data_IF_468772068537
#
_entry.id   IF_468772068537
#
_cell.length_a   1.000
_cell.length_b   1.000
_cell.length_c   1.000
_cell.angle_alpha   90.00
_cell.angle_beta   90.00
_cell.angle_gamma   90.00
#
_symmetry.space_group_name_H-M   'P 1'
#
loop_
_entity.id
_entity.type
_entity.pdbx_description
1 polymer ?
#
# COMPACT_ATOMS: atom_id res chain seq x y z
N UNK A 1 36.80 -5.72 -20.63
CA UNK A 1 35.72 -6.49 -20.43
C UNK A 1 35.11 -6.52 -19.14
N UNK A 2 34.48 -5.67 -18.70
CA UNK A 2 33.82 -5.62 -17.38
C UNK A 2 32.07 -4.76 -17.56
N UNK A 3 31.77 -3.96 -19.03
CA UNK A 3 30.60 -3.79 -18.98
C UNK A 3 29.29 -4.26 -19.05
N UNK A 4 29.52 -5.85 -19.15
CA UNK A 4 28.64 -6.47 -19.52
C UNK A 4 27.69 -7.20 -18.04
N UNK A 5 28.02 -7.10 -17.14
CA UNK A 5 27.74 -7.92 -16.04
C UNK A 5 27.03 -7.11 -15.23
N UNK A 6 26.85 -5.53 -15.22
CA UNK A 6 26.40 -4.32 -14.70
C UNK A 6 25.32 -3.79 -14.90
N UNK A 7 25.21 -3.86 -16.41
CA UNK A 7 23.52 -3.81 -17.13
C UNK A 7 22.52 -4.60 -16.32
N UNK A 8 22.98 -6.08 -15.82
CA UNK A 8 21.96 -6.82 -15.44
C UNK A 8 21.29 -6.74 -13.67
N UNK A 9 22.27 -5.60 -13.37
CA UNK A 9 21.95 -5.20 -11.85
C UNK A 9 21.17 -3.85 -11.66
N UNK A 10 20.63 -3.49 -12.97
CA UNK A 10 20.07 -1.73 -12.46
C UNK A 10 18.42 -2.87 -12.65
N UNK A 11 18.59 -3.69 -13.50
CA UNK A 11 17.15 -4.09 -14.15
C UNK A 11 16.52 -4.85 -12.46
N UNK A 12 16.90 -5.72 -11.97
CA UNK A 12 16.73 -6.01 -10.65
C UNK A 12 16.48 -5.29 -9.80
N UNK A 13 17.28 -4.16 -9.42
CA UNK A 13 16.89 -3.11 -8.23
C UNK A 13 15.40 -2.26 -8.65
N UNK A 14 15.79 -1.80 -10.37
CA UNK A 14 14.62 -1.28 -10.47
C UNK A 14 13.28 -2.10 -10.23
N UNK A 15 13.25 -3.57 -10.77
CA UNK A 15 12.40 -4.06 -10.56
C UNK A 15 11.92 -4.53 -8.66
N UNK A 16 12.83 -4.42 -7.58
CA UNK A 16 13.00 -4.71 -6.36
C UNK A 16 12.52 -3.22 -6.17
N UNK A 17 12.55 -2.24 -6.46
CA UNK A 17 11.86 -0.58 -6.31
C UNK A 17 10.26 -1.12 -6.01
N UNK A 18 10.06 -2.01 -6.74
CA UNK A 18 8.47 -1.90 -6.16
C UNK A 18 7.88 -3.22 -5.94
N UNK A 19 8.70 -3.88 -5.34
CA UNK A 19 8.88 -5.70 -4.95
C UNK A 19 7.97 -4.87 -2.75
N UNK A 20 7.98 -3.46 -2.91
CA UNK A 20 7.04 -2.41 -2.00
C UNK A 20 5.83 -2.88 -1.94
N UNK A 21 4.66 -3.31 -3.13
CA UNK A 21 3.59 -2.81 -3.08
C UNK A 21 3.21 -4.46 -2.96
N UNK A 22 4.14 -6.01 -2.90
CA UNK A 22 3.62 -7.21 -2.45
C UNK A 22 4.27 -7.13 -1.16
N UNK A 23 5.18 -6.21 -0.77
CA UNK A 23 4.99 -6.24 1.10
C UNK A 23 4.35 -5.44 1.69
N UNK A 24 3.40 -4.39 1.30
CA UNK A 24 2.41 -3.83 1.63
C UNK A 24 0.83 -4.60 2.23
N UNK A 25 0.72 -5.79 0.40
CA UNK A 25 -0.14 -6.58 0.72
C UNK A 25 0.29 -8.05 1.38
N UNK A 26 2.05 -8.54 1.48
CA UNK A 26 2.07 -9.47 2.02
C UNK A 26 1.62 -9.08 3.78
N UNK A 27 1.92 -8.35 4.37
CA UNK A 27 1.64 -7.73 5.68
C UNK A 27 0.28 -7.43 6.03
N UNK A 28 -0.56 -6.72 5.14
CA UNK A 28 -1.87 -6.80 5.21
C UNK A 28 -2.66 -7.96 5.59
N UNK A 29 -2.41 -9.11 4.50
CA UNK A 29 -2.39 -10.35 4.17
C UNK A 29 -2.29 -11.63 5.50
N UNK A 30 -0.92 -10.68 6.14
CA UNK A 30 -0.30 -11.91 7.10
C UNK A 30 -1.19 -11.11 8.26
N UNK A 31 -1.13 -10.03 8.35
CA UNK A 31 -2.60 -8.83 9.69
C UNK A 31 -3.43 -10.00 9.77
N UNK A 32 -4.32 -10.42 8.55
CA UNK A 32 -5.55 -10.56 8.31
C UNK A 32 -5.35 -12.13 8.63
N UNK A 33 -4.79 -12.77 8.88
CA UNK A 33 -4.70 -14.22 8.90
C UNK A 33 -3.81 -14.69 10.13
N UNK A 34 -3.25 -13.62 10.82
CA UNK A 34 -2.91 -14.06 12.68
C UNK A 34 -4.39 -14.07 13.38
N UNK A 35 -5.37 -13.80 12.83
CA UNK A 35 -6.16 -14.33 14.41
C UNK A 35 -7.12 -15.75 14.17
N UNK A 36 -6.76 -16.24 12.92
CA UNK A 36 -7.59 -17.43 12.75
C UNK A 36 -6.97 -18.68 13.52
N UNK A 37 -5.91 -18.49 14.57
CA UNK A 37 -5.60 -19.91 15.33
C UNK A 37 -5.80 -19.45 16.93
N UNK A 38 -6.83 -18.71 17.10
CA UNK A 38 -7.03 -18.70 18.81
C UNK A 38 -9.06 -18.95 18.51
N UNK A 39 -9.48 -19.62 18.41
CA UNK A 39 -10.75 -19.69 18.24
C UNK A 39 -11.01 -21.14 19.64
N UNK A 40 -10.42 -20.80 20.86
CA UNK A 40 -10.71 -21.39 22.05
C UNK A 40 -11.19 -20.62 22.98
N UNK A 41 -11.59 -19.64 22.87
CA UNK A 41 -11.75 -18.62 24.09
C UNK A 41 -13.23 -17.59 23.56
N UNK A 42 -13.96 -18.20 22.66
CA UNK A 42 -15.16 -17.16 22.48
C UNK A 42 -16.45 -17.74 22.76
N UNK A 43 -16.85 -18.70 23.44
CA UNK A 43 -17.68 -19.32 23.94
C UNK A 43 -18.52 -19.07 25.60
N UNK A 44 -17.93 -17.65 25.98
CA UNK A 44 -18.46 -17.44 27.09
C UNK A 44 -18.82 -15.87 27.61
N UNK A 45 -18.45 -15.30 25.97
CA UNK A 45 -19.52 -13.63 25.95
C UNK A 45 -20.25 -13.47 24.98
N UNK A 46 -21.51 -14.25 24.69
CA UNK A 46 -22.55 -14.13 23.53
C UNK A 46 -23.75 -14.13 24.90
N UNK A 47 -23.81 -12.78 25.21
CA UNK A 47 -24.80 -12.30 25.83
C UNK A 47 -25.14 -11.13 25.87
N UNK A 48 -25.84 -10.64 25.47
CA UNK A 48 -26.27 -8.78 25.38
C UNK A 48 -25.65 -7.95 24.39
N UNK A 49 -26.43 -7.27 23.53
CA UNK A 49 -26.58 -5.98 23.33
C UNK A 49 -26.27 -5.68 21.72
N UNK A 50 -27.15 -6.08 20.97
CA UNK A 50 -27.70 -5.69 20.07
C UNK A 50 -27.83 -4.12 20.21
N UNK A 51 -27.29 -2.92 20.54
CA UNK A 51 -27.27 -2.01 20.55
C UNK A 51 -27.08 -1.18 19.69
N UNK A 52 -28.29 -0.57 18.68
CA UNK A 52 -28.00 0.48 17.31
C UNK A 52 -27.44 1.67 17.66
N UNK A 53 -26.18 1.99 18.40
CA UNK A 53 -25.16 2.40 18.68
C UNK A 53 -24.03 3.02 17.55
N UNK A 54 -24.65 3.02 16.28
CA UNK A 54 -23.60 3.55 15.20
C UNK A 54 -22.90 4.35 15.95
N UNK A 55 -21.88 4.74 16.71
CA UNK A 55 -21.05 6.04 17.07
C UNK A 55 -20.55 6.02 15.73
N UNK A 56 -20.56 6.74 14.77
CA UNK A 56 -19.97 6.80 13.46
C UNK A 56 -18.29 7.42 14.37
N UNK A 57 -17.35 6.93 13.79
CA UNK A 57 -16.20 6.78 13.99
C UNK A 57 -15.87 8.18 13.05
N UNK A 58 -14.65 8.69 13.58
CA UNK A 58 -14.35 10.04 12.76
C UNK A 58 -13.69 9.52 11.53
N UNK A 59 -14.18 9.97 10.54
CA UNK A 59 -13.65 9.62 8.75
C UNK A 59 -14.78 8.52 8.26
N UNK A 60 -15.44 7.76 8.86
CA UNK A 60 -16.35 7.16 8.35
C UNK A 60 -16.90 7.17 7.07
N UNK A 61 -17.35 6.89 5.77
CA UNK A 61 -17.91 6.68 4.59
C UNK A 61 -18.72 5.44 4.52
N UNK A 62 -19.99 5.75 3.84
CA UNK A 62 -20.26 4.51 3.58
C UNK A 62 -20.39 3.55 2.15
N UNK A 63 -20.08 2.11 2.69
CA UNK A 63 -19.66 1.70 1.91
C UNK A 63 -20.26 1.53 0.46
N UNK A 64 -21.12 1.79 0.68
CA UNK A 64 -22.10 1.92 -0.97
C UNK A 64 -21.66 3.24 -1.89
N UNK A 65 -20.94 4.08 -1.19
CA UNK A 65 -20.40 5.33 -1.82
C UNK A 65 -18.97 4.79 -2.16
N UNK A 66 -18.18 4.34 -1.10
CA UNK A 66 -16.28 4.03 -1.71
C UNK A 66 -16.78 3.01 -2.49
N UNK A 67 -17.64 1.79 -2.85
CA UNK A 67 -17.95 0.44 -3.47
C UNK A 67 -18.37 1.76 -5.07
N UNK A 68 -18.78 2.59 -5.24
CA UNK A 68 -18.75 3.57 -6.51
C UNK A 68 -17.61 3.98 -6.97
N UNK A 69 -16.76 3.97 -6.18
CA UNK A 69 -15.82 5.33 -7.03
C UNK A 69 -14.39 4.36 -6.42
N UNK A 70 -14.41 2.75 -6.35
CA UNK A 70 -13.51 2.46 -6.35
C UNK A 70 -13.45 1.18 -6.79
N UNK A 71 -12.69 0.04 -7.37
CA UNK A 71 -12.73 -1.57 -7.78
C UNK A 71 -13.58 -2.08 -6.61
N UNK A 72 -13.34 -1.88 -5.50
CA UNK A 72 -14.34 -2.56 -4.40
C UNK A 72 -15.80 -2.75 -4.64
N UNK A 73 -16.81 -4.10 -4.37
CA UNK A 73 -17.64 -4.23 -4.24
C UNK A 73 -18.11 -4.00 -3.16
N UNK A 74 -19.27 -3.80 -2.37
CA UNK A 74 -19.63 -3.07 -1.17
C UNK A 74 -19.44 -4.05 0.35
N UNK A 75 -19.56 -5.79 -0.40
CA UNK A 75 -18.45 -6.85 0.46
C UNK A 75 -17.44 -6.36 0.70
N UNK A 76 -16.62 -5.98 -0.34
CA UNK A 76 -15.49 -5.84 -0.23
C UNK A 76 -15.14 -4.88 0.51
N UNK A 77 -15.66 -3.57 0.47
CA UNK A 77 -15.90 -2.59 1.15
C UNK A 77 -15.81 -2.68 2.66
N UNK A 78 -16.63 -3.43 3.20
CA UNK A 78 -17.50 -4.79 4.77
C UNK A 78 -16.14 -5.34 5.00
N UNK A 79 -15.65 -5.77 4.06
CA UNK A 79 -14.28 -6.61 4.94
C UNK A 79 -13.00 -6.03 5.46
N UNK A 80 -12.88 -4.67 4.24
CA UNK A 80 -12.24 -3.71 4.16
C UNK A 80 -11.81 -2.77 5.76
N UNK A 81 -13.69 -2.31 6.37
CA UNK A 81 -13.86 -2.18 7.64
C UNK A 81 -13.41 -2.99 8.38
N UNK A 82 -13.49 -4.09 8.66
CA UNK A 82 -12.93 -4.89 9.56
C UNK A 82 -11.46 -5.10 9.82
N UNK A 83 -10.77 -4.77 8.38
CA UNK A 83 -9.55 -4.44 8.74
C UNK A 83 -8.91 -3.11 8.76
N UNK A 84 -9.23 -2.69 8.58
CA UNK A 84 -9.73 -1.10 8.96
C UNK A 84 -9.42 -0.72 10.71
N UNK A 85 -10.61 -1.83 11.28
CA UNK A 85 -10.85 -1.39 12.75
C UNK A 85 -10.04 -2.00 13.27
N UNK A 86 -9.27 -3.16 13.11
CA UNK A 86 -7.85 -4.08 13.38
C UNK A 86 -6.85 -2.96 12.99
N UNK A 87 -6.64 -2.29 12.22
CA UNK A 87 -5.17 -1.57 12.00
C UNK A 87 -5.58 -0.11 13.25
N UNK A 88 -6.84 0.62 13.19
CA UNK A 88 -6.57 2.09 13.97
C UNK A 88 -7.24 1.35 15.24
N UNK A 89 -6.89 -0.01 16.39
CA UNK A 89 -7.21 -0.10 17.59
C UNK A 89 -5.88 -1.13 18.00
N UNK A 90 -4.85 -0.81 17.33
CA UNK A 90 -3.69 -1.88 17.47
C UNK A 90 -2.75 -1.12 18.67
N UNK A 91 -3.00 0.54 18.65
CA UNK A 91 -1.66 1.14 19.62
C UNK A 91 -3.08 2.14 20.08
N UNK A 92 -3.69 2.64 19.38
CA UNK A 92 -4.74 3.85 20.14
C UNK A 92 -6.62 3.30 19.43
N UNK A 93 -7.30 3.42 20.19
CA UNK A 93 -8.73 3.05 19.75
C UNK A 93 -9.39 4.25 19.20
N UNK A 94 -8.96 5.22 18.60
CA UNK A 94 -9.63 6.06 17.78
C UNK A 94 -10.67 6.24 17.21
N UNK A 95 -10.66 4.95 16.05
CA UNK A 95 -10.76 4.58 15.32
C UNK A 95 -10.13 5.31 13.86
N UNK A 96 -9.23 5.50 13.88
CA UNK A 96 -8.15 6.13 12.82
C UNK A 96 -6.63 5.74 13.03
N UNK A 97 -6.42 5.29 11.86
CA UNK A 97 -4.31 4.62 11.53
C UNK A 97 -3.73 5.76 11.89
N UNK A 98 -2.71 5.79 12.75
CA UNK A 98 -1.85 6.87 12.88
C UNK A 98 -0.48 6.12 12.49
N UNK A 99 0.75 7.02 12.15
CA UNK A 99 1.49 6.58 11.57
C UNK A 99 2.42 4.94 12.04
N UNK A 100 2.53 5.25 13.53
CA UNK A 100 2.95 4.20 14.19
C UNK A 100 2.18 2.92 13.96
N UNK A 101 0.85 2.78 13.60
CA UNK A 101 -0.03 1.35 13.67
C UNK A 101 -0.21 1.21 12.24
N UNK A 102 0.23 2.61 11.35
CA UNK A 102 0.66 1.69 9.92
C UNK A 102 2.16 1.14 9.54
N UNK A 103 3.24 1.91 10.54
CA UNK A 103 4.42 1.25 10.60
C UNK A 103 4.07 -0.17 10.86
N UNK A 104 3.56 -0.38 12.43
CA UNK A 104 3.60 -1.42 12.52
C UNK A 104 3.02 -2.70 11.90
N UNK A 105 1.83 -2.70 11.05
CA UNK A 105 1.35 -3.29 10.08
C UNK A 105 1.69 -3.55 9.35
N UNK A 106 2.76 -2.83 8.77
CA UNK A 106 3.47 -2.66 7.12
C UNK A 106 5.20 -4.00 7.63
N UNK A 107 5.22 -3.33 8.62
CA UNK A 107 6.79 -3.84 9.02
C UNK A 107 7.54 -4.62 10.32
N UNK A 108 6.01 -4.78 11.32
CA UNK A 108 6.28 -5.59 12.04
C UNK A 108 7.39 -5.31 13.65
N UNK A 109 8.23 -4.10 13.10
CA UNK A 109 9.32 -3.57 13.64
C UNK A 109 9.28 -2.12 13.63
N UNK A 110 8.47 -2.01 15.21
CA UNK A 110 8.99 -0.07 15.82
C UNK A 110 10.25 0.21 15.26
N UNK A 111 11.08 0.14 15.84
CA UNK A 111 12.34 0.61 15.76
C UNK A 111 12.80 1.10 14.88
N UNK A 112 12.61 1.08 13.68
CA UNK A 112 13.44 0.76 12.20
C UNK A 112 12.70 2.04 11.61
N UNK A 113 12.94 3.55 11.39
CA UNK A 113 12.68 4.33 10.01
C UNK A 113 12.62 3.75 8.79
N UNK A 114 11.44 3.57 8.16
CA UNK A 114 11.43 3.54 6.74
C UNK A 114 11.01 4.14 6.01
N UNK A 115 11.51 4.92 5.02
CA UNK A 115 11.68 5.91 4.39
C UNK A 115 10.15 5.47 3.81
N UNK A 116 9.97 4.06 2.95
CA UNK A 116 8.87 4.17 1.98
C UNK A 116 7.59 3.81 2.77
N UNK A 117 7.97 3.13 4.24
CA UNK A 117 6.48 3.25 5.00
C UNK A 117 5.90 4.58 5.36
N UNK A 118 7.00 5.46 5.24
CA UNK A 118 6.60 7.05 5.41
C UNK A 118 6.34 7.46 4.51
N UNK A 119 6.36 7.18 3.10
CA UNK A 119 6.15 7.66 1.93
C UNK A 119 4.73 7.13 1.57
N UNK A 120 4.48 5.94 2.03
CA UNK A 120 2.84 5.12 1.58
C UNK A 120 2.02 5.85 2.71
N UNK A 121 2.36 6.13 3.71
CA UNK A 121 1.54 7.20 5.08
C UNK A 121 1.07 8.22 4.70
N UNK A 122 2.06 8.52 4.10
CA UNK A 122 1.87 10.43 3.26
C UNK A 122 0.80 10.22 1.91
N UNK A 123 1.25 9.16 1.23
CA UNK A 123 0.22 8.98 -0.02
C UNK A 123 -1.32 8.36 0.12
N UNK A 124 -1.21 8.18 1.49
CA UNK A 124 -2.54 7.78 1.95
C UNK A 124 -3.60 8.69 2.80
N UNK A 125 -2.55 9.33 3.54
CA UNK A 125 -3.06 10.56 4.31
C UNK A 125 -3.90 11.57 3.14
N UNK A 126 -4.64 11.38 2.26
CA UNK A 126 -4.97 12.64 1.33
C UNK A 126 -5.52 13.51 1.49
N UNK A 127 -5.68 14.01 3.11
CA UNK A 127 -6.56 15.13 3.65
C UNK A 127 -5.17 16.15 4.51
N UNK A 128 -4.21 14.82 4.80
CA UNK A 128 -2.71 15.41 5.35
C UNK A 128 -2.38 16.18 6.15
N UNK A 129 -3.49 15.40 7.32
CA UNK A 129 -4.23 15.80 8.50
C UNK A 129 -3.28 14.77 10.05
N UNK A 130 -2.29 13.78 9.43
CA UNK A 130 -1.71 13.03 10.03
C UNK A 130 -2.22 11.66 10.13
N UNK A 131 -3.24 11.53 10.11
CA UNK A 131 -4.39 9.98 10.14
C UNK A 131 -4.28 9.75 9.00
N UNK A 132 -4.98 8.47 9.04
CA UNK A 132 -5.68 7.89 7.24
C UNK A 132 -6.96 7.27 7.83
N UNK A 133 -8.16 7.50 7.44
CA UNK A 133 -9.45 7.72 7.63
C UNK A 133 -9.67 6.92 6.63
N UNK A 134 -11.17 5.91 7.39
CA UNK A 134 -11.09 4.86 6.49
C UNK A 134 -11.88 5.04 5.51
N UNK A 135 -12.35 6.08 4.60
CA UNK A 135 -12.24 6.17 3.07
C UNK A 135 -10.76 6.35 2.12
N UNK A 136 -10.02 7.42 3.49
CA UNK A 136 -8.83 7.32 2.16
C UNK A 136 -7.78 6.27 2.31
N UNK A 137 -8.49 4.80 3.18
CA UNK A 137 -7.46 3.45 3.59
C UNK A 137 -8.48 3.02 2.50
N UNK A 138 -9.57 2.98 2.12
CA UNK A 138 -10.18 2.20 0.91
C UNK A 138 -9.81 2.70 -0.50
N UNK A 139 -10.07 4.06 -0.78
CA UNK A 139 -9.58 4.63 -1.63
C UNK A 139 -7.65 4.41 -2.24
N UNK A 140 -7.00 4.49 -1.41
CA UNK A 140 -5.79 4.27 -1.38
C UNK A 140 -5.06 2.92 -1.66
N UNK A 141 -6.06 1.80 -1.03
CA UNK A 141 -5.60 0.66 -1.68
C UNK A 141 -6.51 0.15 -2.66
N UNK A 142 -7.37 0.95 -3.54
CA UNK A 142 -8.30 0.43 -4.26
C UNK A 142 -7.16 1.07 -5.81
N UNK A 143 -5.93 1.70 -5.52
CA UNK A 143 -4.68 1.61 -6.17
C UNK A 143 -4.40 0.17 -6.80
N UNK A 144 -4.63 -0.54 -5.88
CA UNK A 144 -3.53 -2.11 -5.40
C UNK A 144 -4.23 -2.81 -6.29
N UNK A 145 -5.96 -2.76 -6.15
CA UNK A 145 -6.57 -3.89 -6.97
C UNK A 145 -6.43 -4.43 -7.97
N UNK A 146 -6.55 -5.54 -8.63
CA UNK A 146 -6.24 -6.25 -9.90
C UNK A 146 -6.55 -5.87 -10.81
N UNK A 147 -8.22 -4.97 -10.49
CA UNK A 147 -9.26 -3.81 -11.92
C UNK A 147 -8.73 -2.58 -11.81
N UNK A 148 -7.54 -2.10 -11.00
CA UNK A 148 -7.36 -0.57 -10.89
C UNK A 148 -6.73 -0.49 -12.20
N UNK A 149 -6.87 0.85 -12.73
CA UNK A 149 -6.08 0.95 -14.25
C UNK A 149 -4.52 0.90 -14.16
N UNK A 150 -4.17 0.81 -15.45
CA UNK A 150 -2.43 0.83 -14.98
C UNK A 150 -1.94 2.39 -15.29
N UNK A 151 -2.94 3.41 -15.41
CA UNK A 151 -2.66 5.06 -15.29
C UNK A 151 -2.57 5.39 -14.01
N UNK A 152 -3.72 4.55 -13.07
CA UNK A 152 -3.70 4.96 -11.71
C UNK A 152 -2.51 4.44 -10.85
N UNK A 153 -2.07 3.56 -11.10
CA UNK A 153 -1.02 2.79 -10.45
C UNK A 153 0.30 3.49 -10.70
N UNK A 154 0.51 4.02 -12.70
CA UNK A 154 1.40 4.75 -12.56
C UNK A 154 1.60 5.62 -12.23
N UNK A 155 0.21 6.42 -12.08
CA UNK A 155 0.49 8.16 -11.04
C UNK A 155 0.87 7.71 -9.27
N UNK A 156 0.47 6.62 -9.06
CA UNK A 156 0.79 6.41 -7.37
C UNK A 156 2.30 6.11 -7.72
N UNK A 157 2.43 5.51 -8.65
CA UNK A 157 4.25 4.88 -8.61
C UNK A 157 5.15 6.33 -8.50
N UNK A 158 4.60 7.32 -9.47
CA UNK A 158 5.37 8.86 -9.56
C UNK A 158 5.42 9.31 -8.51
N UNK A 159 4.10 9.30 -7.27
CA UNK A 159 3.89 10.49 -6.63
C UNK A 159 5.08 9.33 -5.24
N UNK A 160 4.89 8.10 -5.22
CA UNK A 160 5.93 7.49 -4.27
C UNK A 160 7.09 8.37 -4.56
N UNK A 161 7.81 8.65 -5.84
CA UNK A 161 9.33 8.87 -6.02
C UNK A 161 9.32 10.48 -5.85
N UNK A 162 8.37 11.17 -6.38
CA UNK A 162 8.46 12.92 -5.83
C UNK A 162 8.23 12.73 -4.66
N UNK A 163 9.58 13.01 -4.00
CA UNK A 163 9.52 13.05 -2.36
C UNK A 163 9.49 14.47 -1.57
N UNK A 164 9.77 15.62 -2.60
CA UNK A 164 9.61 16.73 -2.39
C UNK A 164 8.36 17.49 -2.79
N UNK A 165 7.51 16.78 -3.48
CA UNK A 165 6.35 17.04 -3.96
C UNK A 165 6.27 18.25 -4.74
N UNK A 166 7.03 18.30 -6.08
CA UNK A 166 7.47 19.02 -6.94
C UNK A 166 6.40 18.70 -8.20
N UNK A 167 6.39 17.75 -8.35
CA UNK A 167 5.37 17.44 -9.00
C UNK A 167 6.93 16.59 -10.30
N UNK A 168 7.99 16.26 -9.81
CA UNK A 168 9.39 16.19 -10.77
C UNK A 168 9.78 15.41 -9.70
N UNK A 169 10.47 13.79 -10.64
CA UNK A 169 11.19 13.10 -9.82
C UNK A 169 12.51 14.01 -9.93
N UNK A 170 13.29 14.24 -9.35
CA UNK A 170 14.79 14.74 -9.07
C UNK A 170 16.17 13.51 -8.82
N UNK A 171 17.23 13.68 -9.52
CA UNK A 171 18.09 12.53 -9.80
C UNK A 171 18.57 12.05 -8.12
N UNK A 172 18.08 13.17 -7.21
CA UNK A 172 18.13 12.64 -5.68
C UNK A 172 17.38 11.91 -4.93
N UNK A 173 16.52 12.20 -5.38
CA UNK A 173 14.98 11.69 -4.57
C UNK A 173 15.57 10.15 -5.39
N UNK A 174 15.80 10.01 -6.66
CA UNK A 174 15.47 8.66 -7.11
C UNK A 174 16.86 7.66 -6.05
N UNK A 175 17.97 8.48 -6.11
CA UNK A 175 19.05 8.35 -5.26
C UNK A 175 18.87 7.65 -4.10
N UNK A 176 18.03 8.22 -2.90
CA UNK A 176 17.44 8.44 -1.93
C UNK A 176 16.49 6.72 -2.03
N UNK A 177 15.11 6.83 -2.91
CA UNK A 177 14.68 5.84 -3.13
C UNK A 177 15.48 4.28 -3.21
N UNK A 178 16.41 4.53 -3.89
CA UNK A 178 17.61 3.30 -4.23
C UNK A 178 18.18 3.04 -3.00
N UNK A 179 18.94 3.68 -2.30
CA UNK A 179 19.28 3.57 -1.06
C UNK A 179 18.19 2.89 -0.10
N UNK A 180 16.83 3.58 0.24
CA UNK A 180 16.06 2.91 1.16
C UNK A 180 16.03 1.61 0.89
N UNK A 181 15.90 1.10 -0.63
CA UNK A 181 15.56 -0.06 -0.75
C UNK A 181 16.43 -1.28 -0.75
N UNK A 182 17.76 -1.28 -1.28
CA UNK A 182 18.96 -1.70 -0.76
C UNK A 182 19.37 -2.21 0.85
N UNK A 183 18.71 -0.86 1.66
CA UNK A 183 19.01 -1.28 3.28
C UNK A 183 17.85 -2.20 3.67
N UNK A 184 16.54 -1.94 2.87
CA UNK A 184 15.46 -2.83 3.16
C UNK A 184 15.56 -3.90 2.63
N UNK A 185 16.41 -4.35 2.07
CA UNK A 185 16.94 -5.85 1.34
C UNK A 185 17.79 -6.60 1.83
N UNK A 186 18.88 -5.54 3.18
CA UNK A 186 19.95 -5.94 3.30
C UNK A 186 21.04 -6.22 2.47
N UNK A 187 21.17 -5.39 1.09
CA UNK A 187 21.66 -5.57 0.25
C UNK A 187 22.69 -4.29 0.24
N UNK A 188 24.08 -4.60 0.28
CA UNK A 188 25.05 -3.77 0.50
C UNK A 188 26.22 -3.68 -0.85
N UNK A 189 25.91 -2.56 -1.47
CA UNK A 189 26.28 -2.30 -2.83
C UNK A 189 27.49 -1.04 -2.18
N UNK A 190 28.91 -0.59 -3.46
CA UNK A 190 29.51 0.08 -2.92
C UNK A 190 28.56 1.51 -3.44
N UNK A 191 29.21 2.63 -3.06
CA UNK A 191 28.58 3.99 -4.00
C UNK A 191 28.78 4.08 -5.26
N UNK A 192 30.20 3.62 -5.74
CA UNK A 192 29.57 3.77 -7.39
C UNK A 192 28.85 2.45 -8.09
N UNK A 193 28.62 1.86 -7.55
CA UNK A 193 27.38 0.72 -7.87
C UNK A 193 26.16 1.66 -7.81
N UNK A 194 25.52 2.39 -6.55
CA UNK A 194 24.47 3.06 -6.70
C UNK A 194 24.54 4.28 -7.24
N UNK A 195 25.47 4.70 -7.51
CA UNK A 195 25.59 6.18 -9.07
C UNK A 195 25.14 5.50 -9.97
N UNK A 196 26.08 4.43 -10.36
CA UNK A 196 25.73 3.79 -11.73
C UNK A 196 24.54 3.79 -12.10
N UNK A 197 23.67 2.84 -10.75
CA UNK A 197 22.15 2.26 -10.85
C UNK A 197 21.69 3.59 -11.16
N UNK A 198 21.57 4.69 -10.67
CA UNK A 198 21.18 5.91 -10.46
C UNK A 198 20.86 6.66 -11.88
N UNK A 199 22.46 6.51 -11.76
CA UNK A 199 22.74 7.13 -13.76
C UNK A 199 22.08 6.76 -14.74
N UNK A 200 21.93 5.48 -14.48
CA UNK A 200 21.37 4.72 -15.85
C UNK A 200 20.39 4.85 -15.82
N UNK A 201 19.49 4.47 -14.50
CA UNK A 201 17.88 4.39 -14.51
C UNK A 201 17.24 6.40 -14.64
N UNK A 202 17.68 7.16 -14.00
CA UNK A 202 17.74 8.24 -14.28
C UNK A 202 17.58 8.69 -15.67
N UNK A 203 18.45 8.31 -16.67
CA UNK A 203 19.02 8.51 -18.22
C UNK A 203 18.16 8.04 -18.94
N UNK A 204 17.64 6.56 -18.63
CA UNK A 204 16.52 5.86 -19.51
C UNK A 204 15.33 6.78 -19.51
N UNK A 205 15.23 7.16 -18.14
CA UNK A 205 13.57 8.15 -17.90
C UNK A 205 13.44 9.30 -17.99
N UNK A 206 14.46 10.21 -17.79
CA UNK A 206 14.83 11.50 -18.68
C UNK A 206 14.85 11.70 -20.21
N UNK A 207 13.84 11.66 -20.62
CA UNK A 207 13.93 11.48 -22.22
C UNK A 207 13.94 12.90 -22.72
N UNK A 208 13.53 13.95 -22.24
CA UNK A 208 13.99 15.13 -22.34
C UNK A 208 15.50 16.27 -21.88
N UNK A 209 16.46 15.22 -21.55
CA UNK A 209 17.59 15.65 -20.91
C UNK A 209 17.87 16.71 -20.43
N UNK A 210 16.53 17.12 -19.24
CA UNK A 210 16.45 18.15 -18.38
C UNK A 210 16.79 18.46 -17.19
N UNK A 211 16.98 17.00 -16.63
CA UNK A 211 17.51 16.80 -15.38
C UNK A 211 16.53 16.33 -14.46
N UNK A 212 15.62 16.08 -14.87
CA UNK A 212 13.99 16.02 -14.19
C UNK A 212 13.36 15.20 -14.68
N UNK A 213 12.48 14.14 -13.99
CA UNK A 213 11.83 13.45 -14.81
C UNK A 213 10.23 14.12 -14.60
N UNK A 214 9.68 14.24 -15.61
CA UNK A 214 8.03 14.92 -15.45
C UNK A 214 7.30 13.75 -15.51
N UNK A 215 5.91 13.63 -15.38
CA UNK A 215 4.79 12.88 -14.87
C UNK A 215 4.80 11.89 -16.49
N UNK A 216 4.50 12.53 -17.47
CA UNK A 216 5.14 12.04 -19.18
C UNK A 216 6.20 11.45 -19.73
N UNK A 217 7.30 11.93 -19.08
CA UNK A 217 8.33 10.74 -19.43
C UNK A 217 8.40 9.58 -18.38
N UNK A 218 7.59 9.71 -17.32
CA UNK A 218 7.60 8.68 -15.74
C UNK A 218 6.69 7.76 -16.77
N UNK A 219 5.52 8.09 -17.09
CA UNK A 219 4.79 7.21 -17.63
C UNK A 219 5.22 6.68 -18.84
N UNK A 220 5.88 7.51 -20.10
CA UNK A 220 6.81 6.83 -21.31
C UNK A 220 7.80 5.50 -20.62
N UNK A 221 8.21 5.52 -19.83
CA UNK A 221 9.47 4.62 -18.99
C UNK A 221 8.82 3.81 -18.43
N UNK A 222 7.53 3.79 -17.61
CA UNK A 222 6.69 2.65 -17.47
C UNK A 222 6.19 1.43 -18.73
N UNK A 223 5.83 2.70 -19.33
CA UNK A 223 5.22 1.82 -20.59
C UNK A 223 6.24 1.03 -21.25
N UNK A 224 7.60 1.51 -21.33
CA UNK A 224 8.39 0.06 -21.88
C UNK A 224 8.55 -0.84 -21.01
N UNK A 225 8.64 -0.41 -19.37
CA UNK A 225 9.05 -1.28 -18.26
C UNK A 225 7.93 -1.70 -18.09
N UNK A 226 6.84 -2.63 -18.16
CA UNK A 226 5.66 -2.22 -17.28
C UNK A 226 5.87 -3.77 -16.22
N UNK A 227 7.35 -4.43 -15.90
CA UNK A 227 7.50 -4.87 -14.67
C UNK A 227 7.67 -3.90 -13.61
N UNK A 228 8.22 -2.91 -13.80
CA UNK A 228 8.03 -1.77 -12.75
C UNK A 228 6.67 -1.47 -12.02
N UNK A 229 5.47 -1.64 -12.35
CA UNK A 229 4.11 -1.60 -11.69
C UNK A 229 3.50 -3.24 -11.49
N UNK A 230 4.41 -3.91 -11.81
CA UNK A 230 3.81 -5.25 -11.84
C UNK A 230 3.25 -5.58 -10.21
N UNK A 231 4.42 -5.37 -9.34
CA UNK A 231 4.15 -5.50 -7.70
C UNK A 231 3.11 -4.55 -6.91
N UNK A 232 2.40 -3.34 -7.92
CA UNK A 232 1.51 -2.43 -7.65
C UNK A 232 0.15 -3.55 -7.59
N UNK A 233 0.02 -4.39 -8.00
CA UNK A 233 -1.19 -5.25 -7.87
C UNK A 233 -1.28 -6.80 -6.92
N UNK A 234 -2.86 -6.39 -5.81
CA UNK A 234 -2.26 -7.30 -5.11
C UNK A 234 -3.77 -8.34 -5.46
N UNK A 235 -3.19 -9.34 -6.15
CA UNK A 235 -4.29 -10.74 -6.41
C UNK A 235 -5.69 -10.62 -5.37
N UNK A 236 -5.25 -10.57 -4.29
CA UNK A 236 -5.98 -11.19 -2.85
C UNK A 236 -6.98 -10.00 -2.72
N UNK A 237 -7.05 -9.11 -3.16
CA UNK A 237 -7.93 -7.85 -2.76
C UNK A 237 -8.73 -7.82 -4.16
N UNK A 238 -9.05 -8.41 -4.80
CA UNK A 238 -10.19 -8.82 -5.41
C UNK A 238 -11.02 -10.00 -5.26
N UNK A 239 -10.72 -10.73 -4.26
CA UNK A 239 -11.57 -11.60 -3.41
C UNK A 239 -10.99 -11.87 -2.37
N UNK A 240 -11.06 -10.36 -1.59
CA UNK A 240 -10.99 -10.16 -0.22
C UNK A 240 -11.69 -11.09 1.10
N UNK A 241 -13.14 -11.24 0.41
CA UNK A 241 -13.86 -12.23 2.11
C UNK A 241 -13.86 -13.31 1.78
N UNK A 242 -13.42 -14.10 0.51
CA UNK A 242 -12.72 -15.13 0.34
C UNK A 242 -11.62 -15.74 1.35
N UNK A 243 -10.57 -14.55 1.01
CA UNK A 243 -9.07 -14.46 1.22
C UNK A 243 -9.24 -14.24 2.67
N UNK A 244 -10.16 -14.08 3.24
CA UNK A 244 -10.54 -13.21 5.01
C UNK A 244 -12.08 -13.41 5.10
N UNK A 245 -12.46 -14.92 5.45
CA UNK A 245 -13.62 -15.49 5.83
C UNK A 245 -14.11 -14.47 7.35
N UNK A 246 -13.14 -14.23 7.71
CA UNK A 246 -13.49 -13.66 9.14
C UNK A 246 -14.07 -12.25 9.30
N UNK A 247 -13.45 -12.12 7.81
CA UNK A 247 -14.18 -10.20 7.99
C UNK A 247 -15.95 -10.09 7.59
N UNK A 248 -16.12 -11.30 6.54
CA UNK A 248 -17.73 -11.31 6.52
C UNK A 248 -18.25 -11.51 7.75
N UNK A 249 -19.33 -10.81 8.23
CA UNK A 249 -19.99 -10.23 8.94
C UNK A 249 -21.31 -11.13 8.42
N UNK A 250 -21.70 -12.24 9.08
CA UNK A 250 -22.86 -12.93 9.16
C UNK A 250 -24.30 -12.03 8.99
N UNK A 251 -25.06 -11.58 8.43
CA UNK A 251 -26.17 -11.25 7.98
C UNK A 251 -27.10 -12.52 7.92
N UNK A 252 -27.04 -12.63 8.59
CA UNK A 252 -27.90 -13.98 9.19
C UNK A 252 -29.56 -13.15 9.23
N UNK A 253 -30.41 -13.48 8.16
CA UNK A 253 -31.70 -13.26 7.41
C UNK A 253 -32.27 -14.08 8.43
N UNK A 254 -32.84 -13.41 9.44
CA UNK A 254 -33.55 -14.43 10.23
C UNK A 254 -35.12 -14.35 8.68
N UNK A 255 -35.06 -15.84 8.54
CA UNK A 255 -36.96 -16.21 7.84
C UNK A 255 -37.44 -15.94 9.02
N UNK A 256 -38.25 -14.79 8.94
CA UNK A 256 -39.60 -15.52 10.06
C UNK A 256 -40.45 -16.05 9.34
N UNK A 257 -40.16 -17.74 9.80
CA UNK A 257 -41.48 -18.14 9.23
C UNK A 257 -43.05 -17.57 9.64
N UNK A 258 -43.40 -17.43 9.05
CA UNK A 258 -45.02 -17.47 9.25
C UNK A 258 -46.13 -18.63 9.96
#
# INVERSE_FOLDING_TARGET
MGSCTYVNLAKPVAEKMLLFGSKVGFSLYALARKKSLSTKSLHALMGCLCSKNTRWTPGYEEPTVLAAETPFTVSEVEALYELFKKLSSSIINDGLIHKEEFQLALFRNRNKRNLFADRIFDLFDIKRNGVIEFGEFVRSLGVFHPNASVADKTTFAFRLYDLKHTGFIERDELKEMVLALLHESDIVLSDDIVELIVDKTFNDADAKGDGQIDQEEWKEFVSKNPSLIKNMTLPYLKDITLAFPSFVVSTEVEDSDV
#
